data_IF_813200584236
#
_entry.id   IF_813200584236
#
_cell.length_a   1.000
_cell.length_b   1.000
_cell.length_c   1.000
_cell.angle_alpha   90.00
_cell.angle_beta   90.00
_cell.angle_gamma   90.00
#
_symmetry.space_group_name_H-M   'P 1'
#
loop_
_entity.id
_entity.type
_entity.pdbx_description
1 polymer ?
#
# COMPACT_ATOMS: atom_id res chain seq x y z
N UNK A 1 23.71 1.32 1.04
CA UNK A 1 22.59 2.06 0.59
C UNK A 1 21.85 1.77 0.64
N UNK A 2 20.69 0.99 1.64
CA UNK A 2 19.67 -0.05 2.02
C UNK A 2 18.70 0.09 1.35
N UNK A 3 18.27 -0.21 0.00
CA UNK A 3 17.38 0.07 -0.60
C UNK A 3 16.07 -0.70 -0.18
N UNK A 4 15.49 0.09 0.46
CA UNK A 4 13.61 -0.80 1.48
C UNK A 4 13.04 -0.61 -0.12
N UNK A 5 12.88 -2.26 -0.46
CA UNK A 5 11.89 -2.42 -1.59
C UNK A 5 10.41 -1.44 -1.42
N UNK A 6 9.99 -0.29 -2.58
CA UNK A 6 9.22 0.27 -2.14
C UNK A 6 7.94 -0.87 -2.58
N UNK A 7 6.73 -0.59 -1.56
CA UNK A 7 5.95 -1.33 -1.58
C UNK A 7 4.58 -0.86 -2.23
N UNK A 8 3.62 -1.24 -2.84
CA UNK A 8 2.43 -0.74 -3.26
C UNK A 8 1.21 -0.89 -2.58
N UNK A 9 0.64 -0.02 -2.08
CA UNK A 9 -0.60 0.10 -1.17
C UNK A 9 -1.88 0.65 -2.44
N UNK A 10 -3.10 0.04 -2.33
CA UNK A 10 -4.42 0.03 -2.30
C UNK A 10 -5.38 0.22 -1.32
N UNK A 11 -6.30 1.35 -1.35
CA UNK A 11 -6.97 1.49 -0.17
C UNK A 11 -8.41 0.65 -1.10
N UNK A 12 -8.84 -0.52 -0.11
CA UNK A 12 -10.29 -1.08 -0.62
C UNK A 12 -11.14 -0.29 -0.46
N UNK A 13 -11.95 0.49 0.15
CA UNK A 13 -12.83 1.57 -0.24
C UNK A 13 -12.62 2.13 -1.33
N UNK A 14 -11.96 3.29 -1.59
CA UNK A 14 -12.09 3.59 -3.00
C UNK A 14 -10.66 3.61 -4.29
N UNK A 15 -10.06 2.44 -4.18
CA UNK A 15 -9.08 2.24 -4.89
C UNK A 15 -7.98 3.17 -5.32
N UNK A 16 -7.86 4.08 -4.18
CA UNK A 16 -6.56 4.93 -4.57
C UNK A 16 -5.11 3.96 -4.24
N UNK A 17 -4.65 4.15 -5.41
CA UNK A 17 -3.00 3.71 -4.61
C UNK A 17 -1.75 4.41 -4.31
N UNK A 18 -0.90 4.29 -3.47
CA UNK A 18 0.14 4.62 -2.78
C UNK A 18 1.49 3.61 -3.09
N UNK A 19 2.82 4.57 -3.31
CA UNK A 19 4.23 3.17 -3.44
C UNK A 19 4.86 3.72 -2.33
N UNK A 20 4.70 3.17 -1.26
CA UNK A 20 5.57 3.60 -0.41
C UNK A 20 6.20 2.71 0.72
N UNK A 21 7.59 3.13 1.25
CA UNK A 21 7.96 1.95 1.72
C UNK A 21 8.01 1.16 3.45
N UNK A 22 6.95 1.96 3.72
CA UNK A 22 6.33 1.86 5.22
C UNK A 22 4.69 1.80 4.89
N UNK A 23 3.79 0.82 5.72
CA UNK A 23 2.74 1.02 5.69
C UNK A 23 2.07 1.83 5.62
N UNK A 24 1.11 3.14 4.95
CA UNK A 24 0.43 3.77 5.40
C UNK A 24 -0.95 4.11 6.20
N UNK A 25 -1.17 2.92 6.58
CA UNK A 25 -2.24 2.50 7.58
C UNK A 25 -3.74 2.80 6.99
N UNK A 26 -3.84 3.96 6.20
CA UNK A 26 -5.15 4.51 5.77
C UNK A 26 -4.64 5.87 4.74
N UNK A 27 -6.12 5.53 4.02
CA UNK A 27 -5.99 6.45 2.81
C UNK A 27 -5.93 7.57 2.73
N UNK A 28 -4.99 8.68 2.19
CA UNK A 28 -5.18 10.17 2.38
C UNK A 28 -6.65 10.52 1.87
N UNK A 29 -7.00 10.09 0.74
CA UNK A 29 -8.33 10.36 -0.19
C UNK A 29 -9.61 10.19 0.77
N UNK A 30 -9.81 8.98 1.50
CA UNK A 30 -11.20 8.68 1.62
C UNK A 30 -10.99 7.71 3.16
N UNK A 31 -9.98 7.99 3.64
CA UNK A 31 -9.74 7.80 5.18
C UNK A 31 -9.89 5.96 5.54
N UNK A 32 -10.32 5.33 4.35
CA UNK A 32 -10.59 3.46 3.99
C UNK A 32 -8.92 2.93 4.09
N UNK A 33 -9.20 1.95 4.91
CA UNK A 33 -7.48 0.76 4.81
C UNK A 33 -7.20 0.96 3.78
N UNK A 34 -5.70 1.24 3.76
CA UNK A 34 -4.63 0.65 2.77
C UNK A 34 -3.92 -0.97 2.71
N UNK A 35 -4.45 -1.61 1.95
CA UNK A 35 -4.05 -3.04 1.81
C UNK A 35 -2.69 -3.34 0.53
N UNK A 36 -1.63 -4.00 1.22
CA UNK A 36 -0.26 -4.36 0.45
C UNK A 36 -0.86 -5.02 -0.80
N UNK A 37 -0.71 -4.33 -1.98
CA UNK A 37 -0.80 -5.34 -3.30
C UNK A 37 0.35 -5.48 -3.73
N UNK A 38 1.62 -5.53 -3.61
CA UNK A 38 3.03 -5.70 -3.99
C UNK A 38 3.78 -7.11 -3.77
N UNK A 39 3.27 -7.64 -2.01
CA UNK A 39 3.04 -8.99 -1.70
C UNK A 39 1.69 -9.79 -2.54
N UNK A 40 2.04 -9.96 -3.74
CA UNK A 40 1.26 -11.11 -4.32
C UNK A 40 1.65 -12.43 -3.25
N UNK A 41 0.50 -12.92 -2.59
CA UNK A 41 0.94 -14.03 -1.64
C UNK A 41 0.74 -15.66 -3.29
N UNK A 42 2.27 -16.09 -2.56
CA UNK A 42 3.30 -16.16 -3.39
C UNK A 42 2.00 -17.99 -2.66
N UNK A 43 1.36 -18.68 -3.76
CA UNK A 43 0.55 -19.53 -3.53
C UNK A 43 1.51 -21.00 -3.33
#
# INVERSE_FOLDING_TARGET
MSQHPTQTYECDNCGHRARTNAPPGHCSVCGGEMINISVARNS
#
